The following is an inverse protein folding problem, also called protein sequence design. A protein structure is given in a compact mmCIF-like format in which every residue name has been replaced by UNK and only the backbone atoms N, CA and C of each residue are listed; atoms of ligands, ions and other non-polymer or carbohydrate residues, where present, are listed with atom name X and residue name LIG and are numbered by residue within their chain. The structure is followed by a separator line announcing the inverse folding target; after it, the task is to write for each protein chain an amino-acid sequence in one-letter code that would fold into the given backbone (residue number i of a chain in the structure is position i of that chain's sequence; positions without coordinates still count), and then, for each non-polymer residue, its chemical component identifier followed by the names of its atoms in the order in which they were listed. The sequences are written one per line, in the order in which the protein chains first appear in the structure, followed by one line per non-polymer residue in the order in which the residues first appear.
data_IF_329417606419
#
_entry.id   IF_329417606419
#
_cell.length_a   1.000
_cell.length_b   1.000
_cell.length_c   1.000
_cell.angle_alpha   90.00
_cell.angle_beta   90.00
_cell.angle_gamma   90.00
#
_symmetry.space_group_name_H-M   'P 1'
#
loop_
_entity.id
_entity.type
_entity.pdbx_description
1 polymer ?
#
# COMPACT_ATOMS: atom_id res chain seq x y z
N UNK A 1 -0.30 1.55 11.24
CA UNK A 1 -0.16 1.27 10.02
C UNK A 1 0.59 -0.16 10.77
N UNK A 2 0.59 -1.17 9.37
CA UNK A 2 1.52 -1.66 10.02
C UNK A 2 2.80 -2.29 10.06
N UNK A 3 3.77 -3.02 10.87
CA UNK A 3 4.88 -3.10 10.85
C UNK A 3 5.88 -3.22 9.38
N UNK A 4 5.19 -3.92 8.42
CA UNK A 4 5.91 -4.55 7.05
C UNK A 4 5.59 -3.16 6.64
N UNK A 5 4.51 -2.85 6.10
CA UNK A 5 4.25 -1.61 5.15
C UNK A 5 5.35 -0.04 5.74
N UNK A 6 5.40 -0.02 7.08
CA UNK A 6 6.44 1.16 7.79
C UNK A 6 7.68 0.58 7.29
N UNK A 7 8.53 -0.34 7.35
CA UNK A 7 9.57 -0.66 6.88
C UNK A 7 9.81 -0.47 5.29
N UNK A 8 9.30 -0.96 4.78
CA UNK A 8 8.75 -0.76 3.38
C UNK A 8 8.90 0.57 2.48
N UNK A 9 8.02 1.30 3.28
CA UNK A 9 8.19 2.73 2.98
C UNK A 9 9.45 3.61 3.11
N UNK A 10 9.74 3.08 5.10
CA UNK A 10 11.39 4.02 5.19
C UNK A 10 12.25 3.43 4.55
N UNK A 11 12.09 2.34 3.68
CA UNK A 11 13.30 1.90 2.96
C UNK A 11 13.40 2.42 2.02
N UNK A 12 12.37 3.06 1.36
CA UNK A 12 12.12 3.44 0.08
C UNK A 12 12.21 5.18 0.15
N UNK A 13 12.01 5.56 1.16
CA UNK A 13 11.98 7.04 1.69
C UNK A 13 10.36 7.96 1.32
N UNK A 14 9.47 6.75 1.40
CA UNK A 14 7.92 6.96 1.09
C UNK A 14 7.18 7.19 2.47
N UNK A 15 7.84 7.15 3.39
CA UNK A 15 6.99 7.28 4.96
C UNK A 15 6.21 8.54 4.99
N UNK A 16 5.28 8.45 5.31
CA UNK A 16 4.35 10.00 5.54
C UNK A 16 4.13 10.64 3.86
N UNK A 17 4.38 10.00 3.05
CA UNK A 17 3.79 10.80 1.88
C UNK A 17 3.36 9.42 0.96
N UNK A 18 2.78 8.24 1.05
CA UNK A 18 2.05 7.17 0.52
C UNK A 18 1.87 5.92 1.49
N UNK A 19 1.35 5.15 1.14
CA UNK A 19 0.29 3.87 1.83
C UNK A 19 0.78 2.78 0.79
N UNK A 20 0.79 1.75 1.06
CA UNK A 20 0.65 0.72 0.22
C UNK A 20 -0.37 -0.44 0.10
N UNK A 21 -1.26 -0.18 -0.98
CA UNK A 21 -2.32 -0.49 -1.33
C UNK A 21 -2.90 -1.97 -0.81
N UNK A 22 -1.93 -2.58 -0.74
CA UNK A 22 -1.99 -4.24 -0.70
C UNK A 22 -1.78 -4.27 0.87
N UNK A 23 -1.07 -3.08 1.78
CA UNK A 23 -1.54 -3.15 3.67
C UNK A 23 -2.48 -2.15 3.92
N UNK A 24 -3.74 -1.79 2.90
CA UNK A 24 -5.04 -1.44 3.69
C UNK A 24 -5.91 -2.25 3.32
N UNK A 25 -6.82 -2.15 4.66
CA UNK A 25 -7.85 -3.01 4.55
C UNK A 25 -8.81 -2.40 4.13
N UNK A 26 -9.63 -2.56 3.08
CA UNK A 26 -10.81 -1.78 2.04
C UNK A 26 -12.21 -2.12 3.28
N UNK A 27 -12.11 -0.99 3.99
CA UNK A 27 -13.06 -0.65 4.86
C UNK A 27 -13.58 0.56 4.95
N UNK A 28 -15.16 0.36 5.03
CA UNK A 28 -15.69 1.91 4.45
C UNK A 28 -15.41 2.62 3.12
N UNK A 29 -15.69 3.37 3.77
CA UNK A 29 -16.26 4.39 2.33
C UNK A 29 -14.24 5.36 2.42
N UNK A 30 -13.47 4.97 0.86
CA UNK A 30 -12.48 5.42 0.59
C UNK A 30 -12.21 6.42 -0.37
N UNK A 31 -11.43 7.61 -0.60
CA UNK A 31 -11.45 7.96 -1.82
C UNK A 31 -9.44 8.07 -2.02
N UNK A 32 -9.10 7.78 -2.81
CA UNK A 32 -7.99 7.64 -3.33
C UNK A 32 -7.30 8.08 -4.14
N UNK A 33 -6.15 8.32 -4.16
CA UNK A 33 -5.27 8.67 -5.26
C UNK A 33 -3.84 7.86 -6.23
N UNK A 34 -4.58 7.18 -7.18
CA UNK A 34 -2.77 6.64 -7.12
C UNK A 34 -1.70 7.27 -7.68
N UNK A 35 -0.29 7.04 -7.21
CA UNK A 35 0.47 7.48 -7.33
C UNK A 35 1.44 6.96 -8.48
N UNK A 36 1.21 5.39 -8.71
CA UNK A 36 1.95 5.14 -9.67
C UNK A 36 0.49 4.14 -10.57
N UNK A 37 0.57 5.07 -11.40
CA UNK A 37 -0.43 4.33 -12.45
C UNK A 37 0.63 3.60 -13.72
N UNK A 38 0.05 2.76 -14.77
CA UNK A 38 0.29 1.82 -15.80
C UNK A 38 0.84 2.55 -16.70
N UNK A 39 0.30 3.80 -16.76
CA UNK A 39 0.89 4.48 -17.97
C UNK A 39 2.48 5.92 -17.51
N UNK A 40 2.20 5.74 -16.12
CA UNK A 40 3.53 6.39 -15.37
C UNK A 40 4.95 5.78 -14.82
N UNK A 41 4.24 4.33 -14.77
CA UNK A 41 5.20 3.20 -14.12
C UNK A 41 5.96 2.29 -15.47
N UNK A 42 5.51 2.41 -16.86
CA UNK A 42 6.00 2.03 -17.93
C UNK A 42 5.77 0.40 -17.69
N UNK A 43 5.18 -0.24 -16.71
CA UNK A 43 4.75 -1.62 -16.48
C UNK A 43 3.55 -1.94 -17.30
N UNK A 44 3.85 -3.10 -17.87
CA UNK A 44 2.51 -3.61 -18.84
C UNK A 44 1.20 -3.85 -18.26
N UNK A 45 1.10 -4.15 -16.93
CA UNK A 45 -0.30 -4.00 -16.01
C UNK A 45 -0.10 -3.53 -14.90
N UNK A 46 -1.55 -2.96 -14.18
CA UNK A 46 -1.50 -2.85 -13.27
C UNK A 46 -1.18 -3.86 -11.84
N UNK A 47 -0.91 -4.88 -12.61
CA UNK A 47 -1.40 -6.24 -11.46
C UNK A 47 -2.56 -6.96 -10.98
N UNK A 48 -2.40 -7.58 -10.28
CA UNK A 48 -3.85 -8.14 -9.76
C UNK A 48 -4.47 -7.93 -8.65
N UNK A 49 -5.52 -7.71 -8.92
CA UNK A 49 -6.28 -7.01 -7.47
C UNK A 49 -5.56 -7.35 -6.53
N UNK A 50 -5.81 -6.76 -5.39
CA UNK A 50 -5.28 -6.46 -3.70
C UNK A 50 -6.11 -7.63 -3.43
N UNK A 51 -5.28 -8.44 -2.32
CA UNK A 51 -5.94 -9.77 -1.82
C UNK A 51 -7.14 -8.69 -0.38
N UNK A 52 -8.33 -9.34 -0.35
CA UNK A 52 -9.23 -8.73 0.23
C UNK A 52 -8.60 -9.09 2.26
N UNK A 53 -7.68 -9.70 2.29
CA UNK A 53 -6.65 -9.62 3.31
C UNK A 53 -5.28 -9.34 3.31
N UNK A 54 -4.51 -8.89 4.90
CA UNK A 54 -3.60 -7.94 4.78
C UNK A 54 -2.36 -9.65 4.79
N UNK A 55 -1.57 -9.56 4.33
CA UNK A 55 -0.55 -10.47 4.38
C UNK A 55 0.94 -10.23 4.54
N UNK A 56 1.74 -10.10 5.25
CA UNK A 56 1.61 -11.34 6.69
C UNK A 56 0.66 -10.74 6.87
N UNK A 57 0.41 -12.04 7.95
CA UNK A 57 -0.67 -11.16 9.30
C UNK A 57 -0.47 -9.97 9.88
N UNK A 58 -1.00 -8.85 10.00
CA UNK A 58 -0.63 -7.48 10.00
C UNK A 58 0.20 -7.31 11.92
N UNK A 59 0.84 -6.79 11.86
CA UNK A 59 1.25 -6.24 13.29
C UNK A 59 1.33 -4.80 13.40
N UNK A 60 0.56 -4.46 13.84
CA UNK A 60 0.00 -2.92 14.37
C UNK A 60 0.92 -2.49 14.65
N UNK A 61 1.02 -1.05 14.79
CA UNK A 61 2.14 0.23 14.87
C UNK A 61 1.11 1.73 15.80
N UNK A 62 1.62 1.76 17.03
CA UNK A 62 1.00 2.91 17.12
C UNK A 62 0.87 4.31 16.96
N UNK A 63 1.89 4.19 15.65
CA UNK A 63 1.65 5.28 14.25
C UNK A 63 0.46 5.40 13.32
#
# INVERSE_FOLDING_TARGET
MTEAERERLTERELLGQARLSCQIPCEGEMAVKPLMTVSSSGTDSPGERPADQITPEPRWTDL
#
